data_IF_778304300507
#
_entry.id   IF_778304300507
#
_cell.length_a   1.000
_cell.length_b   1.000
_cell.length_c   1.000
_cell.angle_alpha   90.00
_cell.angle_beta   90.00
_cell.angle_gamma   90.00
#
_symmetry.space_group_name_H-M   'P 1'
#
loop_
_entity.id
_entity.type
_entity.pdbx_description
1 polymer ?
#
# COMPACT_ATOMS: atom_id res chain seq x y z
N UNK A 1 -3.67 -23.41 -7.40
CA UNK A 1 -3.84 -23.08 -6.27
C UNK A 1 -2.38 -22.54 -6.28
N UNK A 2 -2.12 -21.57 -5.26
CA UNK A 2 -0.93 -20.79 -4.99
C UNK A 2 -0.83 -20.51 -3.91
N UNK A 3 1.04 -20.70 -3.13
CA UNK A 3 1.22 -20.33 -2.17
C UNK A 3 2.07 -19.02 -1.96
N UNK A 4 1.44 -18.03 -1.47
CA UNK A 4 2.01 -16.58 -1.24
C UNK A 4 2.62 -16.68 0.12
N UNK A 5 3.93 -16.10 0.54
CA UNK A 5 4.24 -16.01 1.66
C UNK A 5 4.62 -14.60 1.93
N UNK A 6 4.17 -13.92 3.01
CA UNK A 6 4.55 -12.29 3.13
C UNK A 6 5.32 -12.56 3.93
N UNK A 7 7.08 -11.63 4.19
CA UNK A 7 7.96 -11.21 4.63
C UNK A 7 7.81 -10.02 4.95
N UNK A 8 8.10 -9.96 6.78
CA UNK A 8 8.00 -8.63 7.39
C UNK A 8 9.66 -8.75 8.11
N UNK A 9 10.40 -8.03 7.49
CA UNK A 9 11.66 -8.33 8.13
C UNK A 9 11.83 -6.91 9.29
N UNK A 10 12.43 -6.78 10.63
CA UNK A 10 12.72 -5.53 10.78
C UNK A 10 14.18 -5.23 11.13
N UNK A 11 14.12 -3.98 10.76
CA UNK A 11 15.66 -3.66 10.26
C UNK A 11 15.69 -2.68 11.43
N UNK A 12 17.14 -2.55 12.66
CA UNK A 12 17.62 -1.65 13.15
C UNK A 12 18.94 -1.00 12.18
N UNK A 13 18.61 0.30 12.74
CA UNK A 13 20.26 1.10 11.56
C UNK A 13 20.70 1.71 13.07
N UNK A 14 22.14 1.36 13.49
CA UNK A 14 22.82 2.01 14.32
C UNK A 14 23.70 3.05 13.79
N UNK A 15 22.98 4.36 14.16
CA UNK A 15 24.04 5.22 13.67
C UNK A 15 23.98 5.76 11.41
N UNK A 16 25.42 5.41 10.97
CA UNK A 16 24.88 7.02 9.52
C UNK A 16 24.75 5.26 8.67
N UNK A 17 25.13 4.02 8.93
CA UNK A 17 25.66 3.14 7.76
C UNK A 17 25.99 1.76 8.13
N UNK A 18 25.15 0.96 9.33
CA UNK A 18 24.66 -0.50 9.05
C UNK A 18 23.42 -0.43 9.68
N UNK A 19 22.62 -1.33 8.73
CA UNK A 19 21.63 -1.73 9.10
C UNK A 19 21.32 -3.42 9.20
N UNK A 20 20.84 -3.54 10.40
CA UNK A 20 21.21 -5.33 10.55
C UNK A 20 19.62 -5.74 10.78
N UNK A 21 19.22 -6.95 10.27
CA UNK A 21 18.17 -7.62 10.18
C UNK A 21 17.82 -7.55 11.82
N UNK A 22 16.94 -7.37 12.86
CA UNK A 22 16.49 -7.40 14.28
C UNK A 22 15.95 -9.49 14.17
N UNK A 23 14.42 -8.65 13.20
CA UNK A 23 13.26 -9.95 13.46
C UNK A 23 12.85 -10.66 12.39
N UNK A 24 12.87 -11.29 11.76
CA UNK A 24 11.87 -11.91 10.84
C UNK A 24 10.50 -12.69 10.88
N UNK A 25 9.26 -12.44 10.96
CA UNK A 25 8.69 -13.26 10.49
C UNK A 25 7.69 -13.72 9.17
N UNK A 26 7.52 -15.02 9.25
CA UNK A 26 6.47 -15.24 8.00
C UNK A 26 5.13 -15.52 7.78
N UNK A 27 4.12 -15.39 7.18
CA UNK A 27 3.02 -15.48 6.95
C UNK A 27 2.78 -16.65 5.79
N UNK A 28 2.04 -17.90 5.66
CA UNK A 28 1.87 -18.48 4.13
C UNK A 28 0.29 -18.41 4.36
N UNK A 29 0.11 -18.37 2.95
CA UNK A 29 -1.52 -18.20 2.72
C UNK A 29 -1.54 -18.90 1.15
N UNK A 30 -2.18 -20.11 1.36
CA UNK A 30 -2.98 -20.92 -0.08
C UNK A 30 -3.92 -19.50 -0.66
N UNK A 31 -4.02 -18.64 -1.87
CA UNK A 31 -4.40 -18.35 -2.23
C UNK A 31 -5.21 -18.94 -3.95
N UNK A 32 -6.23 -18.40 -4.21
CA UNK A 32 -7.08 -18.06 -5.42
C UNK A 32 -7.05 -16.67 -6.09
N UNK A 33 -6.33 -17.28 -7.54
CA UNK A 33 -6.65 -15.97 -7.83
C UNK A 33 -5.32 -14.62 -8.05
N UNK A 34 -4.71 -14.59 -7.42
CA UNK A 34 -3.71 -13.52 -6.79
C UNK A 34 -4.24 -12.41 -7.75
N UNK A 35 -4.07 -11.09 -7.39
CA UNK A 35 -3.63 -9.84 -8.31
C UNK A 35 -3.12 -9.19 -7.98
N UNK A 36 -2.44 -7.83 -8.68
CA UNK A 36 -1.67 -6.99 -8.42
C UNK A 36 -2.52 -5.63 -9.10
N UNK A 37 -3.04 -4.93 -8.11
CA UNK A 37 -3.55 -3.86 -8.75
C UNK A 37 -2.69 -2.95 -9.13
N UNK A 38 -2.73 -1.30 -9.85
CA UNK A 38 -1.80 -0.57 -9.39
C UNK A 38 -2.53 0.69 -10.34
N UNK A 39 -2.27 1.89 -9.23
CA UNK A 39 -3.04 3.01 -9.72
C UNK A 39 -2.05 4.37 -9.36
N UNK A 40 -1.55 5.58 -11.03
CA UNK A 40 -1.43 6.61 -9.96
C UNK A 40 -2.73 7.11 -10.43
N UNK A 41 -2.39 8.42 -8.98
CA UNK A 41 -3.22 10.11 -8.97
C UNK A 41 -2.84 10.60 -8.42
N UNK A 42 -3.26 12.08 -8.46
CA UNK A 42 -2.70 13.13 -7.25
C UNK A 42 -4.13 13.72 -6.73
N UNK A 43 -3.95 14.49 -6.18
CA UNK A 43 -4.59 15.02 -5.26
C UNK A 43 -5.83 15.95 -6.16
N UNK A 44 -5.74 16.26 -6.94
CA UNK A 44 -6.67 17.02 -8.16
C UNK A 44 -7.81 15.47 -8.56
N UNK A 45 -7.34 14.60 -8.62
CA UNK A 45 -8.40 13.14 -8.76
C UNK A 45 -9.49 13.05 -7.70
N UNK A 46 -8.76 13.64 -6.35
CA UNK A 46 -9.60 13.67 -5.11
C UNK A 46 -9.88 12.19 -4.67
N UNK A 47 -11.16 11.49 -4.56
CA UNK A 47 -11.09 10.17 -4.12
C UNK A 47 -11.30 8.90 -5.19
N UNK A 48 -10.37 8.23 -5.98
CA UNK A 48 -10.09 7.92 -7.07
C UNK A 48 -10.69 6.04 -6.09
N UNK A 49 -11.18 5.55 -6.53
CA UNK A 49 -11.79 3.82 -7.04
C UNK A 49 -10.68 2.74 -7.42
N UNK A 50 -10.02 2.18 -6.98
CA UNK A 50 -9.43 1.20 -6.92
C UNK A 50 -10.55 -0.06 -7.21
N UNK A 51 -10.47 -1.11 -8.68
CA UNK A 51 -11.25 -1.79 -8.69
C UNK A 51 -11.35 -3.30 -8.38
N UNK A 52 -11.82 -3.35 -7.22
CA UNK A 52 -11.56 -4.74 -6.64
C UNK A 52 -12.26 -5.73 -7.04
N UNK A 53 -11.68 -6.92 -7.74
CA UNK A 53 -12.22 -7.97 -8.41
C UNK A 53 -13.11 -8.70 -7.30
N UNK A 54 -14.56 -8.83 -8.01
CA UNK A 54 -15.70 -9.58 -7.29
C UNK A 54 -16.22 -10.83 -7.13
N UNK A 55 -16.29 -12.01 -6.05
CA UNK A 55 -16.39 -12.83 -6.64
C UNK A 55 -15.00 -13.69 -6.08
N UNK A 56 -14.33 -13.17 -5.47
CA UNK A 56 -12.80 -13.67 -4.52
C UNK A 56 -12.75 -13.23 -3.09
N UNK A 57 -12.33 -14.27 -2.95
CA UNK A 57 -11.92 -14.45 -1.32
C UNK A 57 -10.74 -14.43 -1.16
N UNK A 58 -10.40 -13.01 -1.06
CA UNK A 58 -8.69 -12.70 -0.28
C UNK A 58 -8.56 -12.72 0.97
N UNK A 59 -7.74 -13.40 1.48
CA UNK A 59 -6.99 -13.56 2.69
C UNK A 59 -6.11 -12.39 3.42
N UNK A 60 -5.53 -11.75 2.26
CA UNK A 60 -4.59 -10.47 2.84
C UNK A 60 -5.09 -9.44 1.70
N UNK A 61 -4.85 -8.50 2.42
CA UNK A 61 -4.29 -7.16 1.62
C UNK A 61 -3.63 -6.20 1.56
N UNK A 62 -2.18 -6.26 0.75
CA UNK A 62 -1.43 -5.14 1.39
C UNK A 62 -1.81 -4.06 0.66
N UNK A 63 -1.32 -2.79 0.51
CA UNK A 63 -1.24 -1.39 -0.04
C UNK A 63 -0.08 -0.56 0.09
N UNK A 64 0.31 -0.67 -0.45
CA UNK A 64 1.70 0.45 -0.39
C UNK A 64 1.59 1.46 -1.71
N UNK A 65 1.75 2.93 -0.97
CA UNK A 65 1.70 4.18 -1.89
C UNK A 65 3.21 4.56 -1.70
N UNK A 66 3.65 4.74 -3.13
CA UNK A 66 4.91 5.67 -3.44
C UNK A 66 4.49 7.28 -4.22
N UNK A 67 6.09 7.57 -4.28
CA UNK A 67 5.76 8.76 -4.69
C UNK A 67 6.83 8.37 -6.34
N UNK A 68 5.99 9.01 -7.39
CA UNK A 68 6.53 8.91 -8.64
C UNK A 68 7.74 9.46 -9.58
N UNK A 69 7.79 10.25 -8.69
CA UNK A 69 8.85 11.67 -9.08
C UNK A 69 9.62 11.94 -7.75
N UNK A 70 10.88 12.91 -7.96
CA UNK A 70 11.87 13.48 -7.06
C UNK A 70 11.24 14.80 -6.86
N UNK A 71 10.66 15.12 -5.49
CA UNK A 71 10.61 16.24 -5.50
C UNK A 71 10.98 17.14 -4.59
N UNK A 72 12.14 18.23 -4.98
CA UNK A 72 13.21 18.66 -4.61
C UNK A 72 12.48 20.08 -3.37
N UNK A 73 11.34 20.72 -3.88
CA UNK A 73 10.81 21.59 -2.72
C UNK A 73 10.52 20.85 -1.52
N UNK A 74 10.75 20.09 -1.05
CA UNK A 74 10.16 19.15 0.27
C UNK A 74 10.68 18.10 0.34
N UNK A 75 11.79 17.63 -0.37
CA UNK A 75 12.89 16.78 -0.11
C UNK A 75 12.37 15.21 -0.46
N UNK A 76 11.67 15.06 -1.26
CA UNK A 76 10.75 13.87 -1.69
C UNK A 76 11.62 13.45 -2.47
N UNK A 77 12.29 11.63 -2.44
CA UNK A 77 12.70 10.72 -3.75
C UNK A 77 11.26 10.17 -4.39
N UNK A 78 11.52 9.68 -5.84
CA UNK A 78 10.79 8.57 -6.16
C UNK A 78 11.17 7.73 -5.59
N UNK A 79 9.91 6.66 -5.48
CA UNK A 79 9.82 5.33 -4.72
C UNK A 79 9.60 5.75 -3.30
N UNK A 80 10.00 6.85 -2.72
CA UNK A 80 9.97 7.11 -1.06
C UNK A 80 8.48 6.56 -0.29
N UNK A 81 7.60 6.43 0.74
CA UNK A 81 6.72 6.27 1.13
C UNK A 81 5.86 7.47 0.93
N UNK A 82 4.68 7.28 0.61
CA UNK A 82 3.97 8.46 0.48
C UNK A 82 2.45 8.67 1.38
N UNK A 83 2.22 9.59 1.17
CA UNK A 83 0.84 9.57 2.64
C UNK A 83 -0.28 9.31 1.36
N UNK A 84 -1.12 8.81 1.81
CA UNK A 84 -2.65 8.61 1.33
C UNK A 84 -3.47 7.86 2.48
N UNK A 85 -5.28 8.73 2.22
CA UNK A 85 -6.05 8.20 2.95
C UNK A 85 -6.60 7.06 2.03
N UNK A 86 -7.38 5.97 2.63
CA UNK A 86 -8.18 5.00 2.27
C UNK A 86 -9.51 4.96 2.90
N UNK A 87 -10.52 4.26 1.97
CA UNK A 87 -11.83 4.21 2.26
C UNK A 87 -12.00 2.63 2.11
N UNK A 88 -12.41 2.02 3.22
CA UNK A 88 -12.72 0.14 2.50
C UNK A 88 -14.17 -0.06 3.06
N UNK A 89 -14.66 -1.41 1.67
CA UNK A 89 -16.05 -1.48 2.35
C UNK A 89 -16.87 -0.25 1.78
N UNK A 90 -17.06 0.42 1.85
CA UNK A 90 -18.04 1.49 1.59
C UNK A 90 -18.02 2.33 2.68
N UNK A 91 -17.18 2.14 3.23
CA UNK A 91 -17.27 2.94 4.69
C UNK A 91 -17.48 4.62 4.29
N UNK A 92 -17.81 5.48 5.09
CA UNK A 92 -17.06 6.83 4.83
C UNK A 92 -16.33 7.17 5.77
N UNK A 93 -15.72 6.23 6.85
CA UNK A 93 -14.53 6.32 7.64
C UNK A 93 -13.22 6.29 7.07
N UNK A 94 -12.62 7.23 7.07
CA UNK A 94 -10.99 8.41 6.17
C UNK A 94 -10.05 6.97 7.59
N UNK A 95 -9.23 6.20 6.81
CA UNK A 95 -7.83 5.75 7.52
C UNK A 95 -6.73 6.04 7.01
N UNK A 96 -6.00 7.17 7.94
CA UNK A 96 -5.10 7.43 7.35
C UNK A 96 -3.87 7.14 7.09
N UNK A 97 -3.09 6.95 6.50
CA UNK A 97 -1.71 6.21 6.17
C UNK A 97 -0.73 7.23 5.77
N UNK A 98 -0.22 7.43 6.94
CA UNK A 98 0.79 8.67 6.83
C UNK A 98 2.59 7.83 6.42
N UNK A 99 2.78 6.90 6.78
CA UNK A 99 3.91 5.74 5.80
C UNK A 99 3.36 5.21 4.67
N UNK A 100 2.42 5.77 3.84
CA UNK A 100 1.75 4.85 2.75
C UNK A 100 1.55 3.55 2.76
N UNK A 101 1.77 2.37 4.04
CA UNK A 101 1.72 1.50 3.71
C UNK A 101 0.43 0.74 4.93
N UNK A 102 -0.16 -0.11 4.39
CA UNK A 102 -1.39 -0.97 5.16
C UNK A 102 -1.22 -2.70 4.90
N UNK A 103 -1.36 -3.53 6.30
CA UNK A 103 -1.97 -4.59 5.84
C UNK A 103 -3.05 -5.30 6.38
N UNK A 104 -4.33 -5.34 5.79
CA UNK A 104 -5.24 -5.84 6.00
C UNK A 104 -5.78 -7.38 5.94
N UNK A 105 -5.89 -8.18 7.02
CA UNK A 105 -6.68 -8.77 7.34
C UNK A 105 -7.95 -9.38 7.24
N UNK A 106 -8.80 -9.81 5.88
CA UNK A 106 -9.96 -9.26 6.26
C UNK A 106 -10.64 -9.53 5.07
N UNK A 107 -11.98 -9.22 4.64
CA UNK A 107 -12.68 -9.58 3.17
C UNK A 107 -12.75 -7.87 2.69
N UNK A 108 -12.13 -7.80 1.36
CA UNK A 108 -12.13 -6.21 0.32
C UNK A 108 -13.24 -6.01 -0.64
N UNK A 109 -14.55 -5.62 -0.03
CA UNK A 109 -14.99 -5.75 -1.58
C UNK A 109 -15.14 -4.63 -2.33
N UNK A 110 -14.67 -3.60 -1.98
CA UNK A 110 -14.33 -2.14 -2.58
C UNK A 110 -13.20 -1.36 -1.87
N UNK A 111 -12.26 -0.56 -2.44
CA UNK A 111 -11.14 0.36 -1.85
C UNK A 111 -11.03 1.55 -2.90
N UNK A 112 -11.05 2.75 -1.82
CA UNK A 112 -11.19 3.90 -2.59
C UNK A 112 -9.87 5.06 -1.70
N UNK A 113 -9.18 5.39 -2.54
CA UNK A 113 -7.82 5.84 -1.72
C UNK A 113 -8.05 7.68 -2.74
N UNK A 114 -7.15 8.32 -1.97
CA UNK A 114 -6.73 9.81 -1.82
C UNK A 114 -5.92 10.10 -1.60
N UNK A 115 -4.66 11.06 -1.75
CA UNK A 115 -3.94 12.13 -1.42
C UNK A 115 -3.76 12.99 -1.01
N UNK A 116 -3.03 13.80 0.11
CA UNK A 116 -3.31 15.29 -0.33
C UNK A 116 -1.73 16.08 -1.11
N UNK A 117 -1.12 15.32 -1.54
CA UNK A 117 0.27 15.66 -2.40
C UNK A 117 -0.33 16.28 -3.58
N UNK A 118 0.10 17.19 -3.68
CA UNK A 118 -0.56 17.98 -4.89
C UNK A 118 0.44 18.27 -6.04
N UNK A 119 1.47 18.43 -6.12
CA UNK A 119 3.17 18.88 -6.70
C UNK A 119 2.79 17.77 -7.81
N UNK A 120 3.07 15.92 -7.40
CA UNK A 120 3.23 15.04 -8.68
C UNK A 120 1.87 13.79 -8.54
N UNK A 121 2.14 13.34 -8.73
CA UNK A 121 1.41 11.76 -8.87
C UNK A 121 2.14 10.59 -7.82
N UNK A 122 1.41 10.47 -6.77
CA UNK A 122 1.26 8.97 -6.09
C UNK A 122 1.25 7.83 -6.52
N UNK A 123 1.71 6.71 -6.80
CA UNK A 123 1.56 5.30 -7.27
C UNK A 123 1.24 4.34 -6.05
N UNK A 124 -0.54 4.12 -6.33
CA UNK A 124 -0.45 3.39 -5.49
C UNK A 124 -0.72 1.86 -6.11
N UNK A 125 -0.19 0.76 -5.02
CA UNK A 125 0.07 -0.87 -5.29
C UNK A 125 -1.10 -1.50 -4.33
N UNK A 126 -1.56 -2.69 -4.96
CA UNK A 126 -2.43 -2.76 -4.20
C UNK A 126 -2.47 -5.05 -4.15
N UNK A 127 -1.92 -5.17 -3.33
CA UNK A 127 -1.81 -6.60 -3.62
C UNK A 127 -2.69 -7.63 -2.67
N UNK A 128 -3.58 -8.52 -3.38
CA UNK A 128 -4.29 -9.16 -2.72
C UNK A 128 -4.14 -10.97 -3.13
N UNK A 129 -4.23 -11.36 -2.23
CA UNK A 129 -4.39 -13.36 -2.52
C UNK A 129 -5.15 -13.49 -1.11
#
# INVERSE_FOLDING_TARGET
MEIHRVLFQLFNRTGVAIEREVEEFAQEFQVQQPQKLTKAFKQTDNLVTIPIPAGIQFKYVLILATYLADDTAIGIKKDDPAPIIVRINGSAIDHPLPQGFMAWTGGLTSLRVATTYDTNQVLVEVYLG
#
